data_IF_631044514105
#
_entry.id   IF_631044514105
#
_cell.length_a   1.000
_cell.length_b   1.000
_cell.length_c   1.000
_cell.angle_alpha   90.00
_cell.angle_beta   90.00
_cell.angle_gamma   90.00
#
_symmetry.space_group_name_H-M   'P 1'
#
loop_
_entity.id
_entity.type
_entity.pdbx_description
1 polymer ?
#
# COMPACT_ATOMS: atom_id res chain seq x y z
N UNK A 1 -15.91 -4.03 -41.96
CA UNK A 1 -16.20 -5.39 -41.46
C UNK A 1 -14.91 -5.96 -41.28
N UNK A 2 -14.28 -6.01 -42.24
CA UNK A 2 -12.49 -6.64 -42.18
C UNK A 2 -12.30 -6.28 -40.37
N UNK A 3 -11.94 -5.07 -40.07
CA UNK A 3 -11.65 -4.68 -38.63
C UNK A 3 -12.14 -5.35 -37.26
N UNK A 4 -13.83 -5.40 -37.54
CA UNK A 4 -14.66 -5.58 -36.31
C UNK A 4 -14.04 -7.32 -36.35
N UNK A 5 -14.27 -8.24 -37.67
CA UNK A 5 -13.52 -9.56 -37.27
C UNK A 5 -11.99 -9.68 -36.94
N UNK A 6 -11.09 -8.92 -37.44
CA UNK A 6 -9.88 -8.76 -36.32
C UNK A 6 -9.76 -8.72 -35.30
N UNK A 7 -10.71 -7.80 -34.67
CA UNK A 7 -10.90 -7.86 -33.08
C UNK A 7 -11.90 -8.62 -32.36
N UNK A 8 -12.72 -9.49 -33.32
CA UNK A 8 -13.17 -10.27 -32.34
C UNK A 8 -12.77 -11.83 -32.32
N UNK A 9 -11.16 -12.04 -33.88
CA UNK A 9 -10.38 -13.03 -33.52
C UNK A 9 -9.69 -12.85 -32.11
N UNK A 10 -9.00 -12.11 -32.18
CA UNK A 10 -8.78 -11.47 -31.08
C UNK A 10 -9.26 -11.96 -29.53
N UNK A 11 -10.51 -11.80 -29.22
CA UNK A 11 -11.28 -11.94 -27.78
C UNK A 11 -11.83 -13.34 -28.27
N UNK A 12 -12.02 -14.11 -29.39
CA UNK A 12 -12.07 -15.51 -29.08
C UNK A 12 -11.15 -16.25 -28.42
N UNK A 13 -10.49 -16.49 -28.25
CA UNK A 13 -9.99 -17.29 -27.11
C UNK A 13 -10.13 -16.48 -26.18
N UNK A 14 -9.95 -15.64 -25.29
CA UNK A 14 -10.80 -15.11 -23.90
C UNK A 14 -12.22 -15.54 -24.44
N UNK A 15 -12.99 -15.60 -25.17
CA UNK A 15 -14.59 -15.64 -24.79
C UNK A 15 -14.82 -17.36 -24.93
N UNK A 16 -13.81 -18.26 -25.55
CA UNK A 16 -13.66 -19.55 -25.45
C UNK A 16 -13.12 -19.99 -23.83
N UNK A 17 -12.89 -19.31 -23.28
CA UNK A 17 -12.86 -19.16 -21.75
C UNK A 17 -13.87 -19.67 -21.15
N UNK A 18 -14.60 -18.45 -21.32
CA UNK A 18 -16.11 -18.72 -20.75
C UNK A 18 -16.61 -19.79 -21.31
N UNK A 19 -17.17 -20.75 -20.05
CA UNK A 19 -18.11 -21.78 -20.37
C UNK A 19 -19.60 -21.32 -20.81
N UNK A 20 -19.86 -22.24 -21.59
CA UNK A 20 -21.43 -22.47 -22.48
C UNK A 20 -23.00 -22.50 -21.40
N UNK A 21 -22.44 -23.46 -20.45
CA UNK A 21 -23.58 -23.35 -18.93
C UNK A 21 -23.35 -22.35 -18.03
N UNK A 22 -24.39 -21.56 -17.83
CA UNK A 22 -25.01 -20.23 -17.23
C UNK A 22 -24.24 -20.42 -15.62
N UNK A 23 -24.16 -21.68 -15.06
CA UNK A 23 -24.25 -21.82 -13.84
C UNK A 23 -22.14 -21.65 -13.91
N UNK A 24 -21.66 -22.83 -14.94
CA UNK A 24 -19.95 -22.68 -14.98
C UNK A 24 -19.47 -21.00 -15.15
N UNK A 25 -20.18 -20.06 -16.07
CA UNK A 25 -19.88 -18.92 -16.28
C UNK A 25 -20.03 -17.89 -15.20
N UNK A 26 -20.97 -18.24 -14.67
CA UNK A 26 -20.82 -17.38 -12.97
C UNK A 26 -19.90 -18.04 -11.82
N UNK A 27 -19.40 -18.59 -12.38
CA UNK A 27 -18.46 -19.13 -10.93
C UNK A 27 -17.34 -18.66 -11.90
N UNK A 28 -17.23 -19.41 -12.92
CA UNK A 28 -15.82 -18.22 -13.52
C UNK A 28 -15.93 -16.83 -13.85
N UNK A 29 -17.08 -16.02 -13.42
CA UNK A 29 -16.51 -14.72 -13.40
C UNK A 29 -16.30 -14.19 -12.10
N UNK A 30 -17.00 -15.10 -11.37
CA UNK A 30 -16.71 -14.69 -9.60
C UNK A 30 -15.28 -15.17 -9.16
N UNK A 31 -14.28 -16.43 -10.04
CA UNK A 31 -13.07 -16.97 -9.38
C UNK A 31 -12.32 -15.25 -10.31
N UNK A 32 -12.78 -15.03 -11.57
CA UNK A 32 -12.04 -13.70 -11.82
C UNK A 32 -12.25 -12.62 -11.50
N UNK A 33 -13.30 -12.04 -10.86
CA UNK A 33 -13.41 -10.83 -10.00
C UNK A 33 -12.56 -10.86 -8.72
N UNK A 34 -12.64 -12.06 -7.99
CA UNK A 34 -12.03 -12.42 -7.05
C UNK A 34 -10.35 -12.69 -6.83
N UNK A 35 -10.23 -13.15 -7.91
CA UNK A 35 -8.57 -13.14 -8.40
C UNK A 35 -8.30 -11.83 -8.75
N UNK A 36 -8.85 -11.19 -9.34
CA UNK A 36 -8.43 -9.37 -9.96
C UNK A 36 -8.50 -8.74 -8.42
N UNK A 37 -9.69 -8.98 -7.51
CA UNK A 37 -9.59 -8.36 -6.34
C UNK A 37 -8.02 -8.46 -5.51
N UNK A 38 -7.86 -10.21 -5.53
CA UNK A 38 -6.81 -10.61 -4.23
C UNK A 38 -5.58 -9.59 -5.47
N UNK A 39 -4.98 -9.47 -6.30
CA UNK A 39 -4.51 -9.01 -7.05
C UNK A 39 -3.95 -7.43 -6.44
N UNK A 40 -5.66 -6.95 -6.76
CA UNK A 40 -5.57 -5.26 -6.09
C UNK A 40 -4.99 -5.41 -5.16
N UNK A 41 -5.56 -6.23 -3.76
CA UNK A 41 -5.33 -5.94 -2.83
C UNK A 41 -3.99 -6.14 -1.95
N UNK A 42 -3.38 -6.87 -2.62
CA UNK A 42 -1.62 -7.47 -3.06
C UNK A 42 -1.08 -5.98 -2.96
N UNK A 43 -1.43 -5.41 -4.49
CA UNK A 43 -0.39 -4.30 -5.13
C UNK A 43 -1.45 -2.83 -3.94
N UNK A 44 -2.27 -3.06 -3.62
CA UNK A 44 -2.53 -1.78 -3.00
C UNK A 44 -1.79 -1.98 -1.40
N UNK A 45 -1.52 -2.78 -0.61
CA UNK A 45 -1.35 -3.28 0.48
C UNK A 45 0.80 -3.14 0.27
N UNK A 46 1.15 -3.53 -0.94
CA UNK A 46 2.36 -3.32 -0.99
C UNK A 46 3.04 -1.98 -1.25
N UNK A 47 1.69 -0.71 -2.22
CA UNK A 47 1.89 0.72 -2.23
C UNK A 47 1.90 0.87 -1.05
N UNK A 48 0.94 0.86 0.01
CA UNK A 48 0.75 1.73 1.15
C UNK A 48 1.94 0.95 2.06
N UNK A 49 2.62 0.14 2.45
CA UNK A 49 3.75 -0.48 3.01
C UNK A 49 4.63 0.27 2.84
N UNK A 50 5.08 0.74 1.39
CA UNK A 50 6.38 1.19 0.76
C UNK A 50 6.03 2.81 1.30
N UNK A 51 5.44 3.12 1.15
CA UNK A 51 4.98 4.85 1.48
C UNK A 51 5.27 4.50 3.25
N UNK A 52 5.38 3.80 3.82
CA UNK A 52 5.19 3.97 5.55
C UNK A 52 6.99 3.55 6.27
N UNK A 53 7.19 2.09 5.30
CA UNK A 53 8.64 2.18 5.80
C UNK A 53 9.86 1.40 4.94
N UNK A 54 10.83 1.70 5.52
CA UNK A 54 12.10 1.62 4.87
C UNK A 54 12.65 -0.11 4.66
N UNK A 55 12.22 -1.17 5.46
CA UNK A 55 12.47 -2.18 5.67
C UNK A 55 12.17 -3.41 4.73
N UNK A 56 12.97 -3.41 3.59
CA UNK A 56 12.87 -4.87 2.31
C UNK A 56 12.34 -6.21 2.98
N UNK A 57 12.87 -6.40 4.12
CA UNK A 57 12.15 -7.58 4.80
C UNK A 57 10.08 -7.93 5.24
N UNK A 58 10.17 -6.58 5.53
CA UNK A 58 8.88 -6.77 6.16
C UNK A 58 8.35 -6.11 4.78
N UNK A 59 8.55 -5.95 4.20
CA UNK A 59 7.35 -5.39 2.64
C UNK A 59 7.16 -6.84 2.42
N UNK A 60 8.61 -7.78 1.83
CA UNK A 60 8.62 -8.83 1.40
C UNK A 60 7.49 -10.05 1.58
N UNK A 61 7.20 -10.02 3.35
CA UNK A 61 6.73 -10.51 4.41
C UNK A 61 5.20 -10.57 4.24
N UNK A 62 5.03 -8.89 4.02
CA UNK A 62 3.71 -8.49 3.96
C UNK A 62 3.02 -9.05 2.30
N UNK A 63 3.77 -9.41 1.34
CA UNK A 63 2.97 -9.64 -0.17
C UNK A 63 3.24 -11.05 0.29
N UNK A 64 4.24 -11.67 0.83
CA UNK A 64 3.98 -13.13 0.67
C UNK A 64 2.60 -13.59 1.81
N UNK A 65 2.31 -12.83 2.42
CA UNK A 65 0.80 -13.11 3.52
C UNK A 65 -0.05 -12.79 2.70
N UNK A 66 -0.38 -11.83 2.28
CA UNK A 66 -1.32 -11.34 1.64
C UNK A 66 -2.06 -12.62 0.26
N UNK A 67 -0.54 -12.85 -0.57
CA UNK A 67 -0.49 -13.68 -1.45
C UNK A 67 -0.99 -15.01 -0.48
N UNK A 68 -1.01 -15.59 0.09
CA UNK A 68 -1.42 -16.94 0.97
C UNK A 68 -2.48 -16.53 1.58
N UNK A 69 -2.83 -15.62 2.17
CA UNK A 69 -4.44 -15.87 2.90
C UNK A 69 -4.67 -14.53 2.53
N UNK A 70 -5.40 -14.11 1.16
CA UNK A 70 -5.71 -12.53 1.35
C UNK A 70 -6.59 -11.85 2.21
N UNK A 71 -8.07 -13.05 2.58
CA UNK A 71 -8.43 -12.02 3.64
C UNK A 71 -8.17 -12.41 4.89
N UNK A 72 -7.82 -13.30 5.68
CA UNK A 72 -6.85 -13.68 7.09
C UNK A 72 -5.57 -12.41 6.81
N UNK A 73 -4.86 -12.22 5.92
CA UNK A 73 -3.55 -11.59 5.97
C UNK A 73 -4.20 -10.34 5.50
N UNK A 74 -4.91 -9.74 5.23
CA UNK A 74 -5.58 -8.14 5.16
C UNK A 74 -5.69 -7.96 6.32
N UNK A 75 -6.71 -8.61 7.26
CA UNK A 75 -7.02 -8.10 8.64
C UNK A 75 -5.96 -8.06 9.63
N UNK A 76 -4.94 -9.10 9.58
CA UNK A 76 -3.35 -9.30 10.19
C UNK A 76 -2.47 -7.95 9.44
N UNK A 77 -2.89 -7.58 8.44
CA UNK A 77 -2.28 -6.26 8.33
C UNK A 77 -3.28 -5.39 8.17
N UNK A 78 -3.84 -4.64 8.59
CA UNK A 78 -4.73 -3.60 9.24
C UNK A 78 -4.49 -3.54 11.08
N UNK A 79 -3.54 -5.06 11.78
CA UNK A 79 -3.86 -4.92 12.91
C UNK A 79 -1.99 -4.47 13.26
N UNK A 80 -1.17 -4.96 12.09
CA UNK A 80 -0.11 -4.68 11.90
C UNK A 80 0.63 -3.30 11.49
N UNK A 81 -0.54 -2.65 11.08
CA UNK A 81 -0.17 -1.43 10.37
C UNK A 81 0.02 -0.02 11.27
N UNK A 82 1.68 0.27 10.94
CA UNK A 82 1.88 1.36 12.04
C UNK A 82 0.85 2.47 12.22
N UNK A 83 0.54 3.21 13.20
CA UNK A 83 -0.51 4.04 13.24
C UNK A 83 0.11 5.42 12.46
N UNK A 84 1.39 5.21 12.38
CA UNK A 84 2.43 6.84 12.34
C UNK A 84 3.25 6.54 11.13
N UNK A 85 3.47 7.60 10.30
CA UNK A 85 3.72 7.33 9.16
C UNK A 85 5.17 7.99 9.15
N UNK A 86 6.49 7.59 8.60
CA UNK A 86 7.70 8.09 8.78
C UNK A 86 7.59 9.24 8.43
N UNK A 87 7.42 9.65 7.87
CA UNK A 87 6.78 11.71 7.52
C UNK A 87 6.61 12.51 8.77
N UNK A 88 5.57 11.79 9.54
CA UNK A 88 5.47 12.57 11.06
C UNK A 88 6.50 12.32 11.79
N UNK A 89 7.27 11.12 11.71
CA UNK A 89 8.44 10.85 12.90
C UNK A 89 9.35 12.10 12.80
N UNK A 90 9.56 12.27 11.38
CA UNK A 90 10.77 13.06 10.56
C UNK A 90 10.41 14.77 11.19
N UNK A 91 8.63 14.85 10.74
CA UNK A 91 8.30 16.35 11.27
C UNK A 91 8.53 16.76 12.27
N UNK A 92 8.33 15.37 13.20
CA UNK A 92 7.85 15.79 15.08
C UNK A 92 9.70 15.93 15.15
N UNK A 93 10.39 15.14 14.32
CA UNK A 93 12.01 15.56 14.99
C UNK A 93 12.95 16.77 14.66
N UNK A 94 12.25 17.32 13.32
CA UNK A 94 12.60 18.45 13.23
C UNK A 94 12.22 19.43 13.80
N UNK A 95 10.74 19.46 13.88
CA UNK A 95 10.21 20.70 14.98
C UNK A 95 10.56 20.58 16.38
N UNK A 96 10.60 19.26 17.31
CA UNK A 96 11.91 19.37 18.18
C UNK A 96 12.80 20.18 17.98
N UNK A 97 13.78 19.90 17.03
CA UNK A 97 15.29 20.17 16.42
C UNK A 97 14.92 21.76 16.65
N UNK A 98 14.13 22.46 16.02
CA UNK A 98 13.70 23.66 16.16
C UNK A 98 13.61 24.54 17.32
N UNK A 99 12.57 23.30 18.19
CA UNK A 99 11.94 23.94 19.21
C UNK A 99 13.37 24.26 19.91
N UNK A 100 14.57 22.98 20.50
CA UNK A 100 15.59 23.04 21.03
C UNK A 100 16.39 24.19 20.54
N UNK A 101 16.40 24.64 19.52
CA UNK A 101 17.61 25.62 18.85
C UNK A 101 17.00 27.30 19.51
N UNK A 102 15.76 27.05 19.20
CA UNK A 102 14.80 28.47 19.89
C UNK A 102 14.77 28.78 21.45
N UNK A 103 14.33 27.28 22.21
CA UNK A 103 14.79 27.71 23.60
C UNK A 103 16.32 27.71 24.23
N UNK A 104 17.12 26.79 23.69
CA UNK A 104 18.28 27.02 24.06
C UNK A 104 19.16 28.23 23.65
N UNK A 105 18.92 28.64 22.73
CA UNK A 105 19.37 30.04 22.62
C UNK A 105 18.52 31.43 23.46
N UNK A 106 17.30 31.60 23.67
CA UNK A 106 16.89 32.33 24.99
C UNK A 106 17.54 32.01 26.66
N UNK A 107 18.37 30.95 26.86
CA UNK A 107 19.10 30.77 27.88
C UNK A 107 20.70 31.17 27.56
N UNK A 108 21.12 31.60 26.61
CA UNK A 108 22.51 32.58 26.51
C UNK A 108 22.30 33.94 26.19
N UNK A 109 21.32 34.31 25.43
CA UNK A 109 21.15 35.70 25.76
C UNK A 109 20.67 36.50 27.30
N UNK A 110 20.42 35.57 27.88
CA UNK A 110 20.16 35.86 29.44
C UNK A 110 21.69 36.01 30.25
N UNK A 111 22.75 35.62 29.97
CA UNK A 111 23.49 35.36 30.70
C UNK A 111 24.59 36.58 30.72
N UNK A 112 24.56 37.35 28.95
CA UNK A 112 25.72 38.35 28.62
C UNK A 112 25.06 39.43 29.30
N UNK A 113 23.74 39.43 29.71
CA UNK A 113 22.92 40.95 30.17
C UNK A 113 22.94 40.74 31.84
N UNK A 114 23.43 40.11 32.16
CA UNK A 114 24.17 40.14 33.78
C UNK A 114 25.40 40.26 34.34
N UNK A 115 26.21 40.26 33.86
CA UNK A 115 27.69 40.15 34.27
C UNK A 115 27.81 42.13 33.33
N UNK A 116 27.02 43.21 32.66
CA UNK A 116 27.39 44.22 32.58
C UNK A 116 26.80 44.77 34.26
#
# INVERSE_FOLDING_TARGET
MQLFTSFQSLFDPFLLFLSDDPVLRMIQGALLLGGALIIFLVFFTTRDILLRTHSFWYMALCIVLVALLPVVGFFLYLLLRPARTIRQREQDALVRALADKLLGKNHSSKKSSSEE
#
